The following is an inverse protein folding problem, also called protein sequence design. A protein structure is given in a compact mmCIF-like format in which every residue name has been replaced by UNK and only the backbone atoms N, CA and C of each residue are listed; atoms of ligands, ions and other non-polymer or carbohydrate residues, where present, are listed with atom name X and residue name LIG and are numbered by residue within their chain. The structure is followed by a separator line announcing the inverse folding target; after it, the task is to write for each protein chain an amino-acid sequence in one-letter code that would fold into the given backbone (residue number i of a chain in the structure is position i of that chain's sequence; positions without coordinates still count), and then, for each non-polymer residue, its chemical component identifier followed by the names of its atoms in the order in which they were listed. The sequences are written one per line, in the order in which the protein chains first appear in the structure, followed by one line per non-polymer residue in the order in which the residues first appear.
data_IF_872098071591
#
_entry.id   IF_872098071591
#
_cell.length_a   1.000
_cell.length_b   1.000
_cell.length_c   1.000
_cell.angle_alpha   90.00
_cell.angle_beta   90.00
_cell.angle_gamma   90.00
#
_symmetry.space_group_name_H-M   'P 1'
#
loop_
_entity.id
_entity.type
_entity.pdbx_description
1 polymer ?
#
# COMPACT_ATOMS: atom_id res chain seq x y z
N UNK A 1 -6.64 3.04 3.62
CA UNK A 1 -5.43 3.31 2.78
C UNK A 1 -5.74 4.76 3.45
N UNK A 2 -4.63 5.35 3.08
CA UNK A 2 -4.55 7.20 3.57
C UNK A 2 -4.52 7.85 1.93
N UNK A 3 -4.69 8.95 2.21
CA UNK A 3 -5.02 10.06 1.02
C UNK A 3 -4.59 11.59 1.13
N UNK A 4 -3.55 11.64 0.70
CA UNK A 4 -3.12 13.43 0.45
C UNK A 4 -3.46 13.76 -0.68
N UNK A 5 -3.61 14.68 -1.14
CA UNK A 5 -3.39 15.71 -2.27
C UNK A 5 -1.70 16.44 -2.50
N UNK A 6 -0.91 16.94 -1.48
CA UNK A 6 0.53 17.10 -1.71
C UNK A 6 1.36 16.40 -1.18
N UNK A 7 3.12 16.21 -1.24
CA UNK A 7 4.01 15.64 -1.07
C UNK A 7 3.86 16.25 0.34
N UNK A 8 3.57 17.42 0.99
CA UNK A 8 3.54 17.21 2.65
C UNK A 8 2.52 16.46 3.25
N UNK A 9 1.24 16.35 2.24
CA UNK A 9 -0.01 16.19 2.95
C UNK A 9 0.52 14.44 3.53
N UNK A 10 1.00 14.20 2.07
CA UNK A 10 1.60 12.57 2.49
C UNK A 10 2.12 12.05 3.43
N UNK A 11 3.55 13.17 3.82
CA UNK A 11 4.35 13.03 4.83
C UNK A 11 3.98 13.12 6.15
N UNK A 12 3.04 13.64 6.09
CA UNK A 12 2.32 14.01 7.51
C UNK A 12 1.17 12.49 7.77
N UNK A 13 0.71 12.28 6.75
CA UNK A 13 0.09 11.04 6.87
C UNK A 13 1.08 9.99 7.36
N UNK A 14 2.06 10.10 6.60
CA UNK A 14 3.07 8.56 6.95
C UNK A 14 3.57 8.91 8.10
N UNK A 15 3.85 10.48 9.15
CA UNK A 15 4.60 10.30 10.11
C UNK A 15 3.82 10.07 10.80
N UNK A 16 2.13 10.47 11.23
CA UNK A 16 1.27 10.22 12.34
C UNK A 16 0.83 8.80 12.46
N UNK A 17 0.82 8.15 14.01
CA UNK A 17 0.48 6.99 13.76
C UNK A 17 -0.87 7.01 14.01
N UNK A 18 -1.33 7.99 14.12
CA UNK A 18 -3.01 8.47 14.83
C UNK A 18 -3.57 8.67 13.58
N UNK A 19 -3.28 8.72 11.97
CA UNK A 19 -3.77 9.22 11.33
C UNK A 19 -5.14 8.52 10.71
N UNK A 20 -6.30 9.25 10.47
CA UNK A 20 -7.11 8.02 9.88
C UNK A 20 -7.57 7.87 8.78
N UNK A 21 -7.70 6.95 8.18
CA UNK A 21 -7.73 5.99 6.93
C UNK A 21 -8.87 6.40 6.06
N UNK A 22 -8.79 6.59 4.74
CA UNK A 22 -9.77 7.27 4.30
C UNK A 22 -10.60 6.17 3.65
N UNK A 23 -11.87 5.83 3.62
CA UNK A 23 -13.01 4.81 3.01
C UNK A 23 -12.95 4.66 1.54
N UNK A 24 -12.49 6.13 0.70
CA UNK A 24 -12.18 5.90 -0.50
C UNK A 24 -11.53 5.00 -1.13
N UNK A 25 -12.23 4.44 -2.53
CA UNK A 25 -10.50 3.39 -3.04
C UNK A 25 -10.65 3.83 -4.35
N UNK A 26 -11.47 4.96 -4.68
CA UNK A 26 -11.40 6.13 -5.99
C UNK A 26 -10.24 7.38 -5.94
N UNK A 27 -9.04 6.81 -6.51
CA UNK A 27 -8.23 8.13 -6.34
C UNK A 27 -8.06 8.60 -8.23
N UNK A 28 -7.82 9.93 -8.06
CA UNK A 28 -7.52 10.97 -9.30
C UNK A 28 -5.85 10.91 -8.94
N UNK A 29 -5.04 10.98 -10.55
CA UNK A 29 -3.70 10.99 -10.39
C UNK A 29 -2.97 11.69 -9.83
N UNK A 30 -3.64 13.08 -9.41
CA UNK A 30 -3.06 14.09 -8.40
C UNK A 30 -2.84 13.27 -7.42
N UNK A 31 -3.72 12.39 -6.63
CA UNK A 31 -3.62 12.43 -5.31
C UNK A 31 -1.87 11.38 -4.79
N UNK A 32 -2.33 11.33 -3.54
CA UNK A 32 -0.63 10.89 -2.89
C UNK A 32 -1.08 9.56 -1.76
N UNK A 33 -0.85 8.83 -2.18
CA UNK A 33 -1.71 7.71 -1.80
C UNK A 33 -0.84 6.48 -0.95
N UNK A 34 -0.70 6.04 0.21
CA UNK A 34 -0.40 5.01 1.19
C UNK A 34 -1.06 4.03 2.16
N UNK A 35 -0.77 2.51 1.50
CA UNK A 35 -1.13 1.80 2.32
C UNK A 35 -0.50 1.32 3.95
N UNK A 36 -1.44 1.30 4.70
CA UNK A 36 -0.25 0.80 5.90
C UNK A 36 -0.90 -0.28 6.14
N UNK A 37 -0.17 -1.61 6.65
CA UNK A 37 0.42 -3.18 6.04
C UNK A 37 0.62 -3.56 7.56
N UNK A 38 0.04 -4.13 9.05
CA UNK A 38 0.29 -4.78 10.01
C UNK A 38 0.72 -6.04 9.62
N UNK A 39 1.87 -6.42 9.32
CA UNK A 39 2.65 -7.44 9.50
C UNK A 39 3.46 -8.47 10.72
N UNK A 40 2.66 -9.51 10.77
CA UNK A 40 2.83 -10.48 12.24
C UNK A 40 3.55 -11.31 11.62
N UNK A 41 4.70 -12.43 12.19
CA UNK A 41 4.82 -13.34 12.43
C UNK A 41 5.23 -14.42 14.16
N UNK A 42 5.75 -15.67 13.88
CA UNK A 42 5.91 -16.45 14.71
C UNK A 42 7.10 -15.63 15.53
N UNK A 43 6.49 -15.81 16.67
CA UNK A 43 7.94 -14.80 17.93
C UNK A 43 7.84 -13.83 17.80
N UNK A 44 7.03 -12.63 17.24
CA UNK A 44 7.36 -11.48 17.02
C UNK A 44 7.77 -10.76 16.21
N UNK A 45 8.50 -11.83 15.00
CA UNK A 45 8.95 -11.73 13.69
C UNK A 45 8.56 -10.56 12.94
N UNK A 46 8.95 -10.03 12.12
CA UNK A 46 8.16 -9.28 11.02
C UNK A 46 8.65 -9.70 9.90
N UNK A 47 7.73 -10.34 9.02
CA UNK A 47 7.88 -10.99 7.65
C UNK A 47 8.12 -9.65 6.81
N UNK A 48 9.04 -10.23 5.99
CA UNK A 48 9.37 -9.36 4.69
C UNK A 48 8.15 -9.34 3.64
N UNK A 49 7.86 -8.30 3.50
CA UNK A 49 6.69 -8.17 1.73
C UNK A 49 7.06 -8.15 0.42
N UNK A 50 6.93 -8.52 -0.03
CA UNK A 50 7.10 -8.86 -1.43
C UNK A 50 5.39 -7.98 -1.99
N UNK A 51 5.54 -6.93 -2.51
CA UNK A 51 4.47 -6.02 -3.22
C UNK A 51 4.65 -5.69 -4.74
N UNK A 52 3.12 -6.04 -5.30
CA UNK A 52 3.23 -5.80 -6.88
C UNK A 52 2.12 -4.90 -6.89
N UNK A 53 2.06 -3.74 -8.23
CA UNK A 53 0.69 -3.39 -8.51
C UNK A 53 0.81 -4.22 -9.64
N UNK A 54 -0.52 -4.68 -9.57
CA UNK A 54 -1.37 -5.64 -11.13
C UNK A 54 -1.87 -4.74 -11.80
N UNK A 55 -2.50 -4.87 -13.17
CA UNK A 55 -3.11 -4.54 -13.96
C UNK A 55 -4.70 -5.25 -13.37
N UNK A 56 -5.72 -4.73 -14.05
CA UNK A 56 -7.11 -5.50 -14.06
C UNK A 56 -7.05 -6.82 -14.34
N UNK A 57 -6.23 -7.20 -15.59
CA UNK A 57 -6.04 -8.98 -15.33
C UNK A 57 -5.45 -9.73 -14.48
N UNK A 58 -4.80 -9.03 -13.43
CA UNK A 58 -3.86 -9.74 -12.56
C UNK A 58 -2.67 -9.92 -12.84
N UNK A 59 -2.17 -9.14 -14.19
CA UNK A 59 -0.55 -9.08 -14.47
C UNK A 59 0.59 -8.27 -13.41
N UNK A 60 1.66 -8.80 -13.35
CA UNK A 60 2.35 -7.40 -12.51
C UNK A 60 2.96 -6.80 -13.72
N UNK A 61 2.67 -5.47 -12.78
CA UNK A 61 2.89 -4.24 -14.03
C UNK A 61 4.58 -4.06 -12.90
N UNK A 62 4.53 -3.48 -12.24
CA UNK A 62 5.52 -3.31 -11.31
C UNK A 62 6.03 -3.76 -9.47
N UNK A 63 7.16 -3.76 -8.81
CA UNK A 63 7.10 -4.11 -7.61
C UNK A 63 6.92 -3.03 -6.76
N UNK A 64 6.95 -2.42 -5.54
CA UNK A 64 6.58 -1.30 -5.24
C UNK A 64 7.47 -1.25 -3.07
N UNK A 65 7.58 -0.64 -3.12
CA UNK A 65 8.41 -0.82 -1.49
C UNK A 65 7.50 -0.89 -0.44
N UNK A 66 7.76 -1.51 0.00
CA UNK A 66 6.97 -1.76 1.72
C UNK A 66 8.53 -1.18 2.23
N UNK A 67 7.92 -0.16 3.59
CA UNK A 67 9.26 0.91 4.01
C UNK A 67 8.26 0.88 5.39
N UNK A 68 9.57 0.70 6.73
CA UNK A 68 9.08 1.13 8.36
C UNK A 68 7.95 2.02 7.86
N UNK A 69 6.52 2.35 8.83
CA UNK A 69 5.94 2.87 9.34
C UNK A 69 6.71 3.51 10.76
N UNK A 70 6.21 4.60 11.25
CA UNK A 70 5.90 4.97 12.82
C UNK A 70 5.08 4.19 13.50
N UNK A 71 4.70 3.40 13.23
CA UNK A 71 4.19 1.98 14.40
C UNK A 71 4.87 0.57 14.50
N UNK A 72 5.35 0.29 15.41
CA UNK A 72 6.21 -0.88 15.70
C UNK A 72 5.15 -2.12 14.91
N UNK A 73 5.70 -3.06 14.14
CA UNK A 73 5.08 -4.20 13.48
C UNK A 73 4.38 -3.88 11.80
N UNK A 74 3.92 -2.51 11.49
CA UNK A 74 3.21 -2.06 10.93
C UNK A 74 4.09 -1.50 9.64
N UNK A 75 3.99 -1.95 8.14
CA UNK A 75 4.88 -1.25 7.20
C UNK A 75 3.41 -0.58 6.26
N UNK A 76 4.77 0.45 5.57
CA UNK A 76 3.74 1.19 4.40
C UNK A 76 4.16 1.15 2.89
N UNK A 77 3.20 0.94 2.65
CA UNK A 77 3.30 1.07 0.49
C UNK A 77 2.73 2.62 0.35
N UNK A 78 3.58 3.26 -0.30
CA UNK A 78 3.50 3.95 -1.56
C UNK A 78 2.78 3.53 -2.93
N UNK A 79 1.74 4.07 -2.99
CA UNK A 79 0.96 3.65 -4.21
C UNK A 79 1.73 4.86 -5.42
N UNK A 80 2.25 4.40 -6.39
CA UNK A 80 2.64 4.93 -7.69
C UNK A 80 1.86 5.89 -8.94
N UNK A 81 0.48 6.37 -8.11
CA UNK A 81 -0.61 6.47 -8.82
C UNK A 81 -0.78 7.66 -9.74
N UNK A 82 0.50 8.52 -9.80
CA UNK A 82 0.39 9.54 -11.19
C UNK A 82 1.15 9.06 -12.58
N UNK A 83 1.52 8.04 -12.28
CA UNK A 83 1.69 7.15 -13.36
C UNK A 83 0.96 6.33 -14.25
N UNK A 84 -0.28 6.02 -13.67
CA UNK A 84 -1.43 5.39 -13.45
C UNK A 84 -2.49 5.77 -14.82
N UNK A 85 -2.58 5.19 -16.07
CA UNK A 85 -3.83 5.77 -16.64
C UNK A 85 -5.00 5.67 -15.91
N UNK A 86 -6.31 6.06 -16.61
CA UNK A 86 -7.19 5.38 -15.40
C UNK A 86 -8.07 4.02 -15.79
N UNK A 87 -8.39 3.41 -14.70
CA UNK A 87 -8.92 2.15 -14.73
C UNK A 87 -8.79 1.53 -13.53
N UNK A 88 -9.09 0.24 -13.21
CA UNK A 88 -9.18 -0.27 -11.83
C UNK A 88 -7.64 -1.46 -11.97
N UNK A 89 -6.63 -1.50 -10.49
CA UNK A 89 -5.67 -1.88 -10.50
C UNK A 89 -5.93 -2.70 -8.97
N UNK A 90 -4.87 -3.23 -8.74
CA UNK A 90 -4.69 -4.60 -7.85
C UNK A 90 -3.25 -4.12 -7.10
N UNK A 91 -3.17 -4.37 -5.72
CA UNK A 91 -2.07 -4.13 -5.59
C UNK A 91 -1.81 -5.53 -4.67
N UNK A 92 -0.96 -6.47 -5.05
CA UNK A 92 -0.62 -8.25 -3.98
C UNK A 92 -0.09 -7.49 -3.37
N UNK A 93 0.09 -7.92 -1.81
CA UNK A 93 1.07 -7.96 -0.72
C UNK A 93 1.10 -9.58 -0.32
N UNK A 94 2.40 -9.75 -0.18
CA UNK A 94 2.67 -11.27 0.25
C UNK A 94 3.67 -10.89 1.12
N UNK A 95 3.33 -11.48 2.40
CA UNK A 95 4.39 -11.80 3.54
C UNK A 95 4.80 -13.24 3.63
N UNK A 96 5.66 -13.06 3.50
CA UNK A 96 6.84 -14.86 3.91
C UNK A 96 7.48 -14.82 4.89
N UNK A 97 7.04 -15.87 5.92
CA UNK A 97 7.61 -16.01 7.31
C UNK A 97 8.37 -17.59 7.47
N UNK A 98 8.46 -18.15 8.20
CA UNK A 98 8.76 -19.67 9.00
C UNK A 98 7.42 -19.88 8.94
N UNK A 99 6.48 -19.63 9.58
CA UNK A 99 4.89 -19.42 9.61
C UNK A 99 3.97 -20.07 8.33
N UNK A 100 4.68 -20.01 7.21
CA UNK A 100 4.16 -20.34 5.29
C UNK A 100 3.90 -18.83 4.90
N UNK A 101 3.25 -18.85 3.72
CA UNK A 101 2.98 -17.33 3.18
C UNK A 101 1.73 -16.71 3.30
N UNK A 102 1.37 -15.47 3.34
CA UNK A 102 -0.15 -15.27 3.41
C UNK A 102 0.41 -14.05 2.20
N UNK A 103 -0.80 -13.71 1.74
CA UNK A 103 -1.57 -12.71 0.65
C UNK A 103 -2.62 -12.50 0.86
N UNK A 104 -2.44 -10.75 0.24
CA UNK A 104 -3.78 -9.88 0.90
C UNK A 104 -3.84 -9.76 -0.69
N UNK A 105 -4.89 -9.22 -1.50
CA UNK A 105 -5.12 -8.79 -2.43
C UNK A 105 -5.80 -7.17 -2.19
N UNK A 106 -5.53 -6.14 -2.78
CA UNK A 106 -6.08 -4.75 -2.38
C UNK A 106 -6.60 -3.66 -3.77
N UNK A 107 -7.85 -3.97 -4.06
CA UNK A 107 -8.44 -3.45 -5.50
C UNK A 107 -8.66 -1.50 -5.07
N UNK A 108 -8.01 -0.92 -6.17
CA UNK A 108 -8.46 0.34 -6.33
C UNK A 108 -8.58 0.77 -7.74
N UNK A 109 -9.31 1.75 -7.49
CA UNK A 109 -9.37 2.88 -9.33
C UNK A 109 -9.21 4.01 -9.61
N UNK A 110 -8.17 4.16 -10.11
CA UNK A 110 -7.73 5.74 -10.62
C UNK A 110 -8.55 5.81 -11.80
N UNK A 111 -9.16 7.43 -11.18
CA UNK A 111 -10.04 8.62 -11.86
C UNK A 111 -8.86 9.46 -12.78
N UNK A 112 -9.54 9.96 -13.75
CA UNK A 112 -8.76 10.68 -15.27
C UNK A 112 -8.51 12.21 -14.35
#
# INVERSE_FOLDING_TARGET
MFRGRTAPELQKLKSDPNAIPTAIREFNRSDRVVIRVPAYGPGGMMPTLSVHLLNRAGQPMNEVPATPSPTPGVQQIELPIAGLAAGEYVVEIKATGDGGEAKELVGFRVMG
#
